data_IF_729949850628
#
_entry.id   IF_729949850628
#
_cell.length_a   1.000
_cell.length_b   1.000
_cell.length_c   1.000
_cell.angle_alpha   90.00
_cell.angle_beta   90.00
_cell.angle_gamma   90.00
#
_symmetry.space_group_name_H-M   'P 1'
#
loop_
_entity.id
_entity.type
_entity.pdbx_description
1 polymer ?
#
# COMPACT_ATOMS: atom_id res chain seq x y z
N UNK A 1 7.96 -24.68 -17.07
CA UNK A 1 7.71 -24.15 -15.68
C UNK A 1 6.28 -23.08 -15.49
N UNK A 2 5.25 -23.32 -15.65
CA UNK A 2 4.09 -22.57 -15.67
C UNK A 2 4.43 -21.29 -14.53
N UNK A 3 4.83 -20.16 -15.25
CA UNK A 3 4.89 -18.98 -13.84
C UNK A 3 2.98 -18.91 -13.09
N UNK A 4 3.25 -18.86 -12.13
CA UNK A 4 2.25 -18.70 -11.47
C UNK A 4 1.08 -17.33 -11.53
N UNK A 5 0.12 -17.71 -11.94
CA UNK A 5 -0.94 -16.40 -12.50
C UNK A 5 -0.75 -15.21 -11.92
N UNK A 6 -0.10 -13.95 -11.92
CA UNK A 6 0.24 -12.67 -10.90
C UNK A 6 -1.22 -12.54 -10.45
N UNK A 7 -1.38 -12.47 -8.55
CA UNK A 7 -2.64 -12.59 -8.08
C UNK A 7 -3.05 -10.93 -8.13
N UNK A 8 -2.20 -9.73 -8.29
CA UNK A 8 -2.34 -8.44 -8.46
C UNK A 8 -1.93 -7.74 -10.36
N UNK A 9 -1.84 -8.84 -10.88
CA UNK A 9 -1.45 -8.63 -12.48
C UNK A 9 -3.09 -8.35 -13.08
N UNK A 10 -4.30 -8.51 -12.82
CA UNK A 10 -5.24 -8.51 -13.57
C UNK A 10 -6.20 -7.45 -13.12
N UNK A 11 -5.20 -6.49 -12.47
CA UNK A 11 -5.76 -5.64 -11.75
C UNK A 11 -5.62 -3.95 -11.99
N UNK A 12 -6.67 -3.36 -12.99
CA UNK A 12 -6.71 -2.08 -13.32
C UNK A 12 -6.97 -0.95 -12.46
N UNK A 13 -5.67 -1.28 -11.22
CA UNK A 13 -6.27 -0.36 -9.22
C UNK A 13 -5.89 0.84 -9.96
N UNK A 14 -4.69 1.18 -10.90
CA UNK A 14 -4.39 2.74 -11.57
C UNK A 14 -5.67 3.82 -11.83
N UNK A 15 -6.59 2.88 -12.49
CA UNK A 15 -7.88 3.74 -12.96
C UNK A 15 -9.02 3.91 -12.06
N UNK A 16 -8.64 3.22 -10.39
CA UNK A 16 -9.85 3.69 -10.26
C UNK A 16 -9.22 4.54 -8.95
N UNK A 17 -8.42 4.99 -8.76
CA UNK A 17 -7.77 5.88 -7.90
C UNK A 17 -7.82 7.07 -8.96
N UNK A 18 -8.20 8.14 -8.59
CA UNK A 18 -7.81 10.01 -8.84
C UNK A 18 -6.82 10.22 -8.31
N UNK A 19 -5.23 9.87 -9.03
CA UNK A 19 -3.79 10.20 -8.66
C UNK A 19 -3.67 11.12 -8.26
N UNK A 20 -3.87 12.19 -9.22
CA UNK A 20 -3.39 13.66 -9.00
C UNK A 20 -4.11 13.99 -7.48
N UNK A 21 -5.00 14.03 -7.37
CA UNK A 21 -6.00 14.45 -6.52
C UNK A 21 -5.41 13.68 -4.86
N UNK A 22 -5.33 12.77 -5.27
CA UNK A 22 -4.65 11.53 -3.93
C UNK A 22 -3.42 12.42 -3.40
N UNK A 23 -2.13 12.10 -4.36
CA UNK A 23 -1.16 12.59 -4.43
C UNK A 23 -1.17 14.32 -3.54
N UNK A 24 -1.92 14.96 -4.50
CA UNK A 24 -1.96 16.46 -3.83
C UNK A 24 -2.36 16.25 -2.21
N UNK A 25 -3.46 15.64 -1.97
CA UNK A 25 -3.56 15.34 -0.67
C UNK A 25 -2.47 14.72 0.32
N UNK A 26 -1.94 14.17 -0.15
CA UNK A 26 -1.02 13.22 0.35
C UNK A 26 0.77 13.98 0.60
N UNK A 27 0.54 14.95 -0.16
CA UNK A 27 2.19 15.43 -0.58
C UNK A 27 2.96 16.19 0.96
N UNK A 28 1.64 16.76 1.43
CA UNK A 28 2.45 17.71 2.64
C UNK A 28 3.14 16.80 3.92
N UNK A 29 2.27 15.77 3.95
CA UNK A 29 2.66 14.83 4.97
C UNK A 29 4.13 13.71 4.39
N UNK A 30 4.20 13.59 3.07
CA UNK A 30 5.16 12.80 2.41
C UNK A 30 6.17 13.58 2.48
N UNK A 31 6.37 15.27 1.84
CA UNK A 31 7.36 15.86 2.51
C UNK A 31 7.85 15.85 3.36
N UNK A 32 6.85 16.61 4.15
CA UNK A 32 7.18 16.68 5.72
C UNK A 32 7.78 15.30 6.12
N UNK A 33 7.13 14.31 6.58
CA UNK A 33 7.77 12.72 7.01
C UNK A 33 9.38 12.58 6.32
N UNK A 34 9.55 12.24 4.87
CA UNK A 34 10.43 12.31 3.97
C UNK A 34 11.56 13.44 4.68
N UNK A 35 11.49 14.32 4.05
CA UNK A 35 12.14 15.82 4.06
C UNK A 35 13.07 15.28 5.18
N UNK A 36 12.85 15.03 6.18
CA UNK A 36 14.14 14.61 7.23
C UNK A 36 15.44 13.34 6.96
N UNK A 37 14.63 12.60 5.92
CA UNK A 37 15.41 11.75 5.71
C UNK A 37 17.13 12.31 5.92
N UNK A 38 18.02 11.34 6.47
CA UNK A 38 19.64 11.68 6.26
C UNK A 38 20.25 11.32 5.00
N UNK A 39 19.56 10.80 3.86
CA UNK A 39 20.24 10.50 2.41
C UNK A 39 18.71 10.56 2.14
N UNK A 40 19.10 11.09 0.47
CA UNK A 40 18.11 10.88 -0.70
C UNK A 40 17.89 9.90 -0.90
N UNK A 41 18.28 8.89 -0.58
CA UNK A 41 17.76 7.12 -1.29
C UNK A 41 16.29 7.13 -0.36
N UNK A 42 15.68 6.51 -1.23
CA UNK A 42 14.13 6.51 -0.37
C UNK A 42 13.86 4.74 -1.02
N UNK A 43 12.56 3.88 -0.09
CA UNK A 43 12.18 2.89 -0.86
C UNK A 43 10.94 3.35 -0.52
N UNK A 44 10.10 2.90 -2.20
CA UNK A 44 8.67 2.59 -1.92
C UNK A 44 8.21 0.85 -2.30
N UNK A 45 7.92 0.83 -0.83
CA UNK A 45 7.71 -0.88 -0.60
C UNK A 45 6.22 -0.78 -1.10
N UNK A 46 5.90 -1.59 -1.60
CA UNK A 46 4.58 -2.02 -2.56
C UNK A 46 4.41 -1.31 -3.39
N UNK A 47 5.68 -0.86 -4.10
CA UNK A 47 5.05 0.72 -5.28
C UNK A 47 4.23 0.07 -6.14
N UNK A 48 3.78 -1.05 -5.94
CA UNK A 48 2.54 -1.30 -7.47
C UNK A 48 2.59 -0.59 -8.77
N UNK A 49 2.04 0.48 -9.30
CA UNK A 49 2.01 1.19 -10.77
C UNK A 49 3.11 2.68 -10.22
N UNK A 50 3.96 2.84 -9.40
CA UNK A 50 5.05 3.50 -9.29
C UNK A 50 4.50 4.89 -9.16
N UNK A 51 3.13 5.06 -8.47
CA UNK A 51 2.76 6.63 -8.46
C UNK A 51 3.46 7.67 -7.51
N UNK A 52 3.81 6.81 -6.17
CA UNK A 52 4.53 7.47 -5.42
C UNK A 52 6.02 7.69 -5.10
N UNK A 53 6.74 6.51 -5.99
CA UNK A 53 8.00 6.61 -6.45
C UNK A 53 8.01 7.83 -7.43
N UNK A 54 7.80 8.05 -8.51
CA UNK A 54 7.46 9.26 -9.09
C UNK A 54 7.05 10.90 -8.72
N UNK A 55 6.36 10.80 -7.73
CA UNK A 55 5.62 12.08 -7.16
C UNK A 55 6.96 12.30 -6.59
N UNK A 56 7.67 11.27 -5.41
CA UNK A 56 9.09 11.57 -4.25
C UNK A 56 10.16 11.82 -5.38
N UNK A 57 10.51 11.15 -6.57
CA UNK A 57 11.61 11.67 -7.59
C UNK A 57 11.56 12.27 -8.09
N UNK A 58 10.09 13.22 -8.38
CA UNK A 58 10.08 14.85 -9.35
C UNK A 58 10.13 15.73 -7.91
N UNK A 59 10.18 15.00 -6.71
CA UNK A 59 10.89 15.66 -5.64
C UNK A 59 12.12 15.96 -5.44
N UNK A 60 13.09 15.21 -6.26
CA UNK A 60 14.59 15.45 -6.10
C UNK A 60 15.02 14.23 -5.26
N UNK A 61 13.78 13.26 -4.63
CA UNK A 61 14.62 12.17 -3.96
C UNK A 61 14.83 10.88 -4.83
N UNK A 62 15.84 9.98 -4.74
CA UNK A 62 16.11 8.62 -5.26
C UNK A 62 15.83 7.96 -4.78
N UNK A 63 14.84 7.82 -5.34
CA UNK A 63 13.46 6.58 -5.05
C UNK A 63 13.76 5.41 -5.83
N UNK A 64 13.49 4.09 -4.99
CA UNK A 64 13.37 2.65 -5.66
C UNK A 64 12.35 2.34 -5.02
N UNK A 65 11.58 1.92 -6.44
CA UNK A 65 10.05 1.11 -6.11
C UNK A 65 10.32 -0.46 -5.55
N UNK A 66 9.66 -1.00 -5.10
CA UNK A 66 10.17 -2.29 -4.33
C UNK A 66 8.32 -2.71 -4.66
N UNK A 67 8.37 -4.19 -5.59
CA UNK A 67 6.87 -4.87 -5.31
C UNK A 67 7.20 -6.26 -6.11
N UNK A 68 6.59 -7.06 -5.32
CA UNK A 68 6.34 -8.69 -5.53
C UNK A 68 5.94 -8.89 -7.09
N UNK A 69 5.18 -8.16 -7.25
CA UNK A 69 3.71 -8.02 -8.78
C UNK A 69 4.81 -7.60 -10.08
N UNK A 70 4.68 -8.41 -11.02
CA UNK A 70 5.90 -8.27 -12.09
C UNK A 70 5.15 -7.63 -12.99
N UNK A 71 3.54 -7.64 -13.08
CA UNK A 71 3.26 -6.54 -14.27
C UNK A 71 2.71 -5.13 -13.68
N UNK A 72 3.03 -4.91 -12.14
CA UNK A 72 3.07 -3.70 -11.93
C UNK A 72 4.25 -2.98 -11.97
N UNK A 73 5.24 -3.86 -11.79
CA UNK A 73 6.63 -3.04 -12.05
C UNK A 73 6.20 -2.87 -13.83
N UNK A 74 6.22 -3.57 -14.32
CA UNK A 74 5.78 -3.48 -15.92
C UNK A 74 5.04 -2.18 -16.35
N UNK A 75 4.13 -1.93 -15.47
CA UNK A 75 2.95 -0.62 -15.67
C UNK A 75 3.77 0.58 -15.30
N UNK A 76 4.67 0.42 -14.19
CA UNK A 76 5.38 1.63 -13.57
C UNK A 76 6.47 1.74 -14.33
N UNK A 77 7.61 0.80 -14.98
CA UNK A 77 8.37 1.23 -16.02
C UNK A 77 7.88 1.36 -17.35
N UNK A 78 6.55 1.23 -17.70
CA UNK A 78 6.00 1.87 -19.09
C UNK A 78 5.58 3.36 -18.78
N UNK A 79 5.28 3.80 -17.50
CA UNK A 79 4.91 5.03 -16.79
C UNK A 79 6.11 5.71 -16.76
N UNK A 80 7.12 5.49 -16.14
CA UNK A 80 8.95 5.96 -16.09
C UNK A 80 9.75 4.65 -16.81
N UNK A 81 10.62 5.07 -17.59
CA UNK A 81 11.45 4.11 -18.16
C UNK A 81 12.65 4.16 -17.57
N UNK A 82 12.92 5.23 -16.52
CA UNK A 82 14.14 5.68 -16.85
C UNK A 82 13.93 5.08 -15.00
N UNK A 83 12.85 5.19 -14.17
CA UNK A 83 12.77 5.26 -12.75
C UNK A 83 12.92 3.72 -12.41
N UNK A 84 13.46 3.45 -10.97
CA UNK A 84 14.22 2.45 -10.63
C UNK A 84 13.01 1.46 -9.89
N UNK A 85 12.81 0.35 -10.62
CA UNK A 85 12.19 -0.49 -10.14
C UNK A 85 12.58 -2.13 -9.64
N UNK A 86 12.55 -2.53 -8.94
CA UNK A 86 12.99 -3.56 -8.22
C UNK A 86 11.52 -4.90 -7.66
N UNK A 87 11.73 -6.11 -8.43
CA UNK A 87 11.39 -6.95 -8.22
C UNK A 87 11.50 -7.54 -6.88
N UNK A 88 11.07 -7.93 -5.73
CA UNK A 88 11.18 -8.40 -4.68
C UNK A 88 9.80 -8.45 -3.74
N UNK A 89 10.21 -9.65 -3.06
CA UNK A 89 8.70 -9.74 -1.43
C UNK A 89 9.51 -8.84 -0.64
N UNK A 90 8.56 -8.03 0.89
CA UNK A 90 9.02 -7.09 1.67
C UNK A 90 9.72 -7.87 2.45
N UNK A 91 9.63 -9.38 2.86
CA UNK A 91 10.44 -10.34 3.43
C UNK A 91 11.95 -10.74 2.86
N UNK A 92 11.57 -10.24 1.65
CA UNK A 92 13.54 -10.55 1.05
C UNK A 92 14.34 -8.88 1.06
N UNK A 93 13.83 -7.82 1.79
CA UNK A 93 14.40 -6.51 1.73
C UNK A 93 15.88 -6.96 2.37
N UNK A 94 16.38 -7.32 3.05
CA UNK A 94 17.80 -7.40 3.58
C UNK A 94 19.11 -8.05 2.29
N UNK A 95 18.51 -9.32 1.48
CA UNK A 95 19.26 -9.17 0.56
C UNK A 95 18.95 -9.19 -0.85
N UNK A 96 17.81 -8.28 -1.31
CA UNK A 96 17.38 -6.96 -2.53
C UNK A 96 17.74 -5.68 -2.11
N UNK A 97 18.28 -5.09 -1.14
CA UNK A 97 18.63 -4.03 -1.15
C UNK A 97 20.20 -4.04 -0.74
N UNK A 98 21.11 -3.60 -1.42
CA UNK A 98 22.65 -3.39 -1.27
C UNK A 98 22.77 -2.37 -0.35
N UNK A 99 22.33 -1.18 -0.46
CA UNK A 99 23.28 0.46 0.15
C UNK A 99 21.91 0.80 1.12
N UNK A 100 22.65 1.17 2.24
CA UNK A 100 21.60 1.83 3.05
C UNK A 100 20.74 2.80 2.69
N UNK A 101 19.57 3.33 3.36
CA UNK A 101 18.68 3.89 2.54
C UNK A 101 18.31 4.98 3.78
N UNK A 102 18.19 6.26 3.17
CA UNK A 102 17.61 7.58 3.89
C UNK A 102 15.99 7.41 4.94
N UNK A 103 15.83 6.62 3.79
CA UNK A 103 13.87 6.50 4.22
C UNK A 103 13.17 5.84 3.71
N UNK A 104 11.77 5.43 4.21
CA UNK A 104 11.12 4.13 3.48
C UNK A 104 9.42 4.76 3.68
N UNK A 105 8.96 4.08 2.84
CA UNK A 105 7.14 4.15 2.61
C UNK A 105 6.88 3.07 2.65
N UNK A 106 5.49 2.75 3.08
CA UNK A 106 4.94 1.38 2.71
C UNK A 106 3.40 1.81 2.80
N UNK A 107 2.73 2.09 1.85
CA UNK A 107 1.17 2.89 1.87
C UNK A 107 0.39 1.81 0.91
N UNK A 108 -0.79 2.06 0.57
CA UNK A 108 -2.09 1.39 0.33
C UNK A 108 -2.32 0.39 0.71
N UNK A 109 -2.33 -0.15 2.16
CA UNK A 109 -2.46 -1.26 2.78
C UNK A 109 -2.19 -2.46 2.27
N UNK A 110 -0.71 -2.52 1.96
CA UNK A 110 0.68 -3.39 1.31
C UNK A 110 0.75 -4.39 2.60
N UNK A 111 0.90 -3.69 4.06
CA UNK A 111 1.28 -4.68 5.31
C UNK A 111 0.53 -5.96 4.90
N UNK A 112 -0.88 -5.80 5.50
CA UNK A 112 -1.98 -6.74 5.41
C UNK A 112 -1.44 -8.23 4.78
N UNK A 113 -1.42 -8.17 3.30
CA UNK A 113 -0.56 -9.31 2.99
C UNK A 113 0.18 -9.91 3.39
N UNK A 114 1.23 -9.46 4.21
CA UNK A 114 1.80 -10.39 5.14
C UNK A 114 0.79 -11.00 6.24
N UNK A 115 0.63 -12.10 6.17
CA UNK A 115 -0.59 -13.07 7.01
C UNK A 115 -0.11 -13.62 7.96
N UNK A 116 1.13 -13.67 8.42
CA UNK A 116 1.96 -14.62 9.57
C UNK A 116 2.69 -13.23 10.65
N UNK A 117 2.74 -13.67 11.94
CA UNK A 117 3.54 -12.67 12.64
C UNK A 117 5.02 -12.88 12.22
N UNK A 118 5.23 -13.50 12.03
CA UNK A 118 6.73 -14.26 11.51
C UNK A 118 7.13 -13.21 10.14
N UNK A 119 6.59 -13.46 9.15
CA UNK A 119 6.50 -12.13 7.94
C UNK A 119 6.94 -10.56 8.60
N UNK A 120 5.47 -10.34 9.14
CA UNK A 120 5.77 -9.31 9.40
C UNK A 120 6.94 -8.55 10.40
N UNK A 121 7.22 -9.82 11.27
CA UNK A 121 8.90 -9.35 11.77
C UNK A 121 10.26 -9.60 11.33
N UNK A 122 9.87 -10.54 10.18
CA UNK A 122 11.21 -10.42 8.78
C UNK A 122 10.65 -9.20 7.61
N UNK A 123 9.63 -8.81 8.00
CA UNK A 123 9.54 -7.66 7.21
C UNK A 123 10.26 -6.12 7.86
N UNK A 124 9.91 -6.25 9.29
CA UNK A 124 10.31 -4.99 9.84
C UNK A 124 12.10 -5.14 10.39
N UNK A 125 12.26 -6.54 10.51
CA UNK A 125 13.84 -6.38 10.72
C UNK A 125 14.85 -6.17 9.23
N UNK A 126 14.45 -6.92 8.20
CA UNK A 126 14.61 -6.74 6.48
C UNK A 126 15.05 -5.14 6.52
N UNK A 127 14.16 -4.27 7.19
CA UNK A 127 13.78 -2.83 6.54
C UNK A 127 14.69 -2.04 7.59
N UNK A 128 14.74 -3.00 9.20
CA UNK A 128 15.92 -2.00 9.67
C UNK A 128 17.39 -2.07 9.34
N UNK A 129 17.63 -3.70 8.34
CA UNK A 129 19.31 -3.71 8.10
C UNK A 129 19.62 -2.88 7.21
N UNK A 130 18.36 -1.85 6.37
CA UNK A 130 18.68 -1.39 4.78
C UNK A 130 18.73 -0.02 5.39
N UNK A 131 17.87 0.63 6.65
CA UNK A 131 17.39 1.96 6.70
C UNK A 131 18.65 2.47 7.52
N UNK A 132 19.06 3.40 7.29
CA UNK A 132 20.01 4.76 7.97
C UNK A 132 19.47 5.03 9.17
N UNK A 133 20.48 4.96 10.45
CA UNK A 133 19.91 5.21 11.91
C UNK A 133 18.99 6.97 11.60
N UNK A 134 18.14 6.77 11.81
CA UNK A 134 17.49 7.77 12.06
C UNK A 134 16.68 8.33 10.59
N UNK A 135 16.48 7.09 9.91
CA UNK A 135 15.52 7.50 8.81
C UNK A 135 14.26 7.05 9.02
N UNK A 136 13.35 8.03 8.41
CA UNK A 136 11.79 7.81 8.32
C UNK A 136 11.22 7.17 8.08
N UNK A 137 10.38 5.91 8.72
CA UNK A 137 9.49 5.43 8.04
C UNK A 137 8.22 5.37 8.02
N UNK A 138 7.29 5.69 7.15
CA UNK A 138 5.77 6.00 6.83
C UNK A 138 5.28 4.41 6.40
N UNK A 139 4.14 3.88 7.37
CA UNK A 139 3.11 3.19 7.17
C UNK A 139 2.09 3.40 6.96
N UNK A 140 1.03 3.10 5.79
CA UNK A 140 0.07 3.17 6.09
C UNK A 140 -0.96 1.84 5.46
N UNK A 141 -1.74 1.72 6.67
CA UNK A 141 -2.88 0.71 6.36
C UNK A 141 -4.14 1.03 6.62
N UNK A 142 -5.46 0.69 6.08
CA UNK A 142 -7.15 0.27 6.91
C UNK A 142 -7.06 0.28 8.14
N UNK A 143 -8.05 1.02 8.97
CA UNK A 143 -7.90 1.06 10.71
C UNK A 143 -8.49 -0.53 10.79
N UNK A 144 -7.89 -1.40 11.04
CA UNK A 144 -8.20 -2.54 10.77
C UNK A 144 -8.55 -2.59 12.67
N UNK A 145 -8.33 -1.77 13.72
CA UNK A 145 -8.64 -1.88 15.11
C UNK A 145 -10.55 -1.32 14.81
N UNK A 146 -10.49 -0.58 13.76
CA UNK A 146 -12.14 -0.24 13.84
C UNK A 146 -12.60 -1.32 12.90
N UNK A 147 -12.11 -1.86 11.99
CA UNK A 147 -12.89 -2.71 10.91
C UNK A 147 -13.29 -4.39 11.70
N UNK A 148 -12.02 -4.55 12.58
CA UNK A 148 -12.34 -5.67 13.19
C UNK A 148 -13.50 -5.55 14.55
N UNK A 149 -13.68 -4.43 15.07
CA UNK A 149 -14.01 -4.11 16.06
C UNK A 149 -15.51 -4.32 15.45
N UNK A 150 -15.95 -3.17 15.00
CA UNK A 150 -17.37 -3.22 13.69
C UNK A 150 -18.10 -3.80 13.11
N UNK A 151 -17.11 -5.34 13.21
CA UNK A 151 -17.31 -6.02 11.82
C UNK A 151 -17.57 -5.21 10.75
N UNK A 152 -16.75 -4.55 10.21
CA UNK A 152 -17.28 -3.46 9.21
C UNK A 152 -16.92 -4.88 7.46
N UNK A 153 -18.08 -4.77 6.84
CA UNK A 153 -17.40 -5.55 5.54
C UNK A 153 -17.59 -4.97 4.30
N UNK A 154 -17.90 -3.74 4.36
CA UNK A 154 -18.06 -3.11 3.19
C UNK A 154 -17.77 -2.00 2.58
N UNK A 155 -16.95 -1.03 1.52
CA UNK A 155 -16.31 -0.42 1.79
C UNK A 155 -17.36 0.62 0.70
N UNK A 156 -17.24 2.04 0.66
CA UNK A 156 -18.21 2.99 -0.17
C UNK A 156 -17.74 2.42 -1.98
N UNK A 157 -18.69 2.01 -2.87
CA UNK A 157 -18.72 2.00 -3.95
C UNK A 157 -17.68 3.45 -4.69
N UNK A 158 -16.67 2.65 -5.21
CA UNK A 158 -16.28 3.57 -6.17
C UNK A 158 -16.88 3.73 -8.05
N UNK A 159 -17.37 4.53 -7.94
CA UNK A 159 -17.34 4.72 -9.36
C UNK A 159 -16.78 5.65 -10.48
N UNK A 160 -16.39 4.85 -11.61
CA UNK A 160 -15.38 6.24 -12.27
C UNK A 160 -16.34 5.59 -13.88
N UNK A 161 -15.47 6.36 -15.04
CA UNK A 161 -15.99 6.52 -16.13
C UNK A 161 -15.51 5.15 -16.66
N UNK A 162 -16.15 4.61 -17.50
CA UNK A 162 -15.28 3.32 -17.76
C UNK A 162 -14.82 3.44 -19.32
N UNK A 163 -14.28 2.58 -19.94
CA UNK A 163 -13.38 2.88 -21.17
C UNK A 163 -14.03 2.83 -22.49
N UNK A 164 -15.66 2.97 -22.51
CA UNK A 164 -16.42 3.30 -23.25
C UNK A 164 -16.78 4.28 -23.19
N UNK A 165 -17.95 5.14 -24.08
CA UNK A 165 -18.88 6.46 -23.50
C UNK A 165 -19.80 5.74 -22.99
N UNK A 166 -20.47 6.38 -22.48
CA UNK A 166 -21.80 5.76 -21.48
C UNK A 166 -21.66 4.69 -20.36
N UNK A 167 -19.91 3.71 -20.35
CA UNK A 167 -20.08 2.84 -19.54
C UNK A 167 -19.68 3.53 -18.30
N UNK A 168 -19.88 3.25 -16.70
CA UNK A 168 -18.90 3.37 -15.78
C UNK A 168 -18.35 2.18 -15.30
N UNK A 169 -17.14 2.21 -14.72
CA UNK A 169 -16.07 1.35 -14.00
C UNK A 169 -16.99 0.86 -12.53
N UNK A 170 -17.51 0.25 -12.07
CA UNK A 170 -17.90 0.30 -10.39
C UNK A 170 -17.24 -0.73 -9.75
N UNK A 171 -16.51 -0.09 -8.36
CA UNK A 171 -15.58 -0.99 -7.46
C UNK A 171 -16.13 -1.43 -6.34
N UNK A 172 -16.58 -2.85 -6.49
CA UNK A 172 -17.30 -3.39 -5.61
C UNK A 172 -16.25 -3.96 -4.37
N UNK A 173 -16.41 -3.70 -2.98
CA UNK A 173 -14.93 -4.14 -2.22
C UNK A 173 -15.56 -4.94 -0.99
N UNK A 174 -15.50 -6.26 -0.45
CA UNK A 174 -16.15 -7.10 0.24
C UNK A 174 -15.25 -7.56 1.50
N UNK A 175 -15.66 -7.49 2.22
CA UNK A 175 -14.36 -8.16 3.30
C UNK A 175 -15.26 -9.51 4.31
N UNK A 176 -14.67 -10.64 4.41
CA UNK A 176 -15.37 -11.44 5.07
C UNK A 176 -14.12 -11.83 6.48
N UNK A 177 -15.18 -11.95 7.50
CA UNK A 177 -14.17 -12.37 8.46
C UNK A 177 -13.74 -13.55 8.70
N UNK A 178 -12.61 -13.76 9.03
CA UNK A 178 -12.46 -15.36 9.16
C UNK A 178 -11.92 -15.78 10.86
N UNK A 179 -11.53 -14.84 11.51
CA UNK A 179 -11.52 -14.88 13.09
C UNK A 179 -9.79 -14.49 13.44
N UNK A 180 -9.67 -14.65 14.12
CA UNK A 180 -7.85 -13.96 14.52
C UNK A 180 -7.39 -12.82 14.08
N UNK A 181 -8.30 -12.35 13.72
CA UNK A 181 -7.96 -10.91 12.31
C UNK A 181 -7.69 -11.35 11.17
N UNK A 182 -7.95 -12.43 10.68
CA UNK A 182 -7.75 -13.26 9.42
C UNK A 182 -9.01 -12.60 8.87
N UNK A 183 -8.70 -12.06 6.88
CA UNK A 183 -10.06 -11.28 6.07
C UNK A 183 -9.76 -12.01 4.94
N UNK A 184 -10.83 -12.61 4.59
CA UNK A 184 -11.19 -12.53 2.81
C UNK A 184 -11.69 -11.53 2.32
N UNK A 185 -10.60 -10.64 1.46
CA UNK A 185 -10.64 -9.63 0.74
C UNK A 185 -11.51 -9.65 -0.52
N UNK A 186 -12.42 -9.26 -0.70
CA UNK A 186 -12.55 -9.64 -2.33
C UNK A 186 -13.28 -8.09 -3.22
N UNK A 187 -12.31 -7.87 -3.70
CA UNK A 187 -12.22 -6.68 -5.08
C UNK A 187 -12.89 -7.68 -5.87
N UNK A 188 -13.93 -6.72 -6.37
CA UNK A 188 -14.92 -7.12 -7.84
C UNK A 188 -14.83 -5.63 -8.43
N UNK A 189 -14.96 -5.91 -9.93
CA UNK A 189 -14.88 -5.08 -11.02
C UNK A 189 -16.15 -5.01 -11.81
N UNK A 190 -16.82 -4.02 -11.88
CA UNK A 190 -18.33 -4.57 -12.51
C UNK A 190 -17.71 -3.21 -13.20
N UNK A 191 -18.87 -3.77 -14.93
CA UNK A 191 -18.99 -2.72 -16.02
C UNK A 191 -20.68 -2.33 -15.78
N UNK A 192 -20.76 -1.15 -15.49
CA UNK A 192 -22.29 -0.81 -15.60
C UNK A 192 -22.53 0.07 -16.93
N UNK A 193 -23.32 -0.31 -17.57
CA UNK A 193 -23.91 -0.06 -18.84
C UNK A 193 -25.55 0.13 -18.89
N UNK A 194 -25.59 1.41 -18.33
CA UNK A 194 -27.24 1.36 -18.43
C UNK A 194 -27.89 1.41 -19.61
N UNK A 195 -29.55 0.95 -20.18
CA UNK A 195 -29.82 0.65 -20.81
C UNK A 195 -29.55 -0.28 -21.84
N UNK A 196 -28.68 -1.30 -21.39
CA UNK A 196 -28.21 -2.78 -22.21
C UNK A 196 -28.91 -3.52 -21.90
N UNK A 197 -29.12 -4.90 -22.12
CA UNK A 197 -29.61 -6.18 -22.07
C UNK A 197 -29.29 -6.57 -20.89
N UNK A 198 -27.92 -6.23 -20.01
CA UNK A 198 -26.96 -6.59 -19.78
C UNK A 198 -26.33 -5.61 -18.92
N UNK A 199 -27.08 -4.50 -18.23
CA UNK A 199 -26.58 -3.42 -17.40
C UNK A 199 -25.84 -3.52 -16.43
N UNK A 200 -25.32 -4.92 -15.59
CA UNK A 200 -24.10 -5.08 -14.48
C UNK A 200 -23.75 -6.35 -15.15
N UNK A 201 -22.58 -6.10 -15.27
CA UNK A 201 -21.49 -7.42 -15.48
C UNK A 201 -20.20 -7.39 -14.27
N UNK A 202 -20.15 -8.46 -14.04
CA UNK A 202 -18.54 -8.47 -13.52
C UNK A 202 -17.82 -9.21 -14.11
N UNK A 203 -16.75 -8.13 -14.28
CA UNK A 203 -15.08 -8.13 -15.30
C UNK A 203 -14.11 -9.13 -14.78
N UNK A 204 -14.14 -8.61 -13.16
CA UNK A 204 -13.07 -9.60 -12.23
C UNK A 204 -13.58 -9.63 -11.11
N UNK A 205 -13.51 -10.55 -10.20
CA UNK A 205 -13.39 -10.61 -8.93
C UNK A 205 -12.34 -11.80 -8.56
N UNK A 206 -11.80 -11.60 -7.35
CA UNK A 206 -11.21 -12.79 -6.78
C UNK A 206 -11.05 -12.43 -5.40
N UNK A 207 -10.53 -13.53 -5.06
CA UNK A 207 -9.86 -13.06 -2.54
C UNK A 207 -8.51 -13.39 -2.62
N UNK A 208 -8.69 -12.42 -2.03
CA UNK A 208 -6.93 -12.05 -1.57
C UNK A 208 -7.40 -12.14 0.12
N UNK A 209 -6.12 -13.02 0.78
CA UNK A 209 -5.85 -13.12 1.83
C UNK A 209 -5.71 -11.96 2.77
N UNK A 210 -6.17 -11.65 3.41
CA UNK A 210 -5.59 -10.31 4.29
C UNK A 210 -5.29 -10.73 5.75
N UNK A 211 -4.29 -9.75 6.71
CA UNK A 211 -4.27 -10.17 8.08
C UNK A 211 -4.80 -8.63 8.58
N UNK A 212 -5.72 -8.39 9.51
CA UNK A 212 -6.09 -7.12 10.10
C UNK A 212 -5.16 -6.85 11.36
N UNK A 213 -3.97 -6.26 10.86
CA UNK A 213 -3.30 -5.98 11.89
C UNK A 213 -3.17 -4.43 12.99
N UNK A 214 -3.66 -5.03 13.98
CA UNK A 214 -4.08 -3.90 14.94
C UNK A 214 -2.86 -2.88 15.65
N UNK A 215 -3.23 -1.47 15.48
CA UNK A 215 -2.25 -0.57 16.23
C UNK A 215 -1.21 -1.74 17.06
N UNK A 216 -1.70 -1.75 18.07
CA UNK A 216 -0.74 -2.23 19.19
C UNK A 216 0.33 -3.48 18.99
N UNK A 217 -0.25 -4.49 17.84
CA UNK A 217 0.77 -4.74 17.45
C UNK A 217 1.42 -4.90 16.74
N UNK A 218 1.59 -3.49 15.69
CA UNK A 218 2.42 -3.01 14.98
C UNK A 218 3.55 -2.14 15.68
N UNK A 219 2.86 -1.36 16.74
CA UNK A 219 3.91 -0.69 17.26
C UNK A 219 5.23 -1.50 18.31
N UNK A 220 4.23 -3.12 18.40
CA UNK A 220 5.47 -3.81 19.14
C UNK A 220 6.11 -4.53 18.18
N UNK A 221 6.00 -5.12 17.04
CA UNK A 221 6.87 -5.35 15.97
C UNK A 221 7.87 -4.10 15.54
N UNK A 222 7.64 -2.74 15.68
CA UNK A 222 8.29 -1.69 15.50
C UNK A 222 9.42 -1.72 16.29
N UNK A 223 8.57 -1.77 17.76
CA UNK A 223 9.78 -1.15 18.79
C UNK A 223 10.88 -2.78 18.94
N UNK A 224 10.39 -3.95 18.48
CA UNK A 224 11.38 -5.17 18.63
C UNK A 224 12.12 -5.28 17.54
N UNK A 225 12.22 -4.20 16.40
CA UNK A 225 12.70 -4.54 15.19
C UNK A 225 13.97 -3.01 15.13
N UNK A 226 13.93 -2.20 16.52
CA UNK A 226 14.67 -0.88 16.67
C UNK A 226 14.02 0.26 15.95
N UNK A 227 13.00 0.16 15.57
CA UNK A 227 12.06 1.30 15.45
C UNK A 227 11.36 1.88 16.61
N UNK A 228 11.70 3.63 16.48
CA UNK A 228 10.79 4.40 17.81
C UNK A 228 9.18 4.91 16.53
N UNK A 229 8.32 4.47 17.31
CA UNK A 229 6.80 5.33 16.85
C UNK A 229 6.79 7.01 17.35
N UNK A 230 6.63 7.79 16.31
CA UNK A 230 6.21 9.03 16.80
C UNK A 230 5.35 9.07 16.34
N UNK A 231 4.76 9.59 15.24
CA UNK A 231 3.26 9.94 15.50
C UNK A 231 2.51 9.12 14.91
N UNK A 232 1.42 9.09 14.94
CA UNK A 232 0.47 8.12 14.38
C UNK A 232 -1.16 8.79 14.05
N UNK A 233 -1.40 8.55 12.92
CA UNK A 233 -2.28 9.23 12.07
C UNK A 233 -3.54 8.85 11.65
N UNK A 234 -4.53 9.23 11.70
CA UNK A 234 -5.82 8.56 11.03
C UNK A 234 -6.27 8.66 10.00
N UNK A 235 -5.00 9.63 9.27
CA UNK A 235 -5.07 9.96 7.37
C UNK A 235 -3.99 10.23 7.45
N UNK A 236 -4.10 10.01 5.66
CA UNK A 236 -2.81 10.70 5.19
C UNK A 236 -2.70 12.44 4.62
N UNK A 237 -4.06 12.96 5.53
CA UNK A 237 -4.03 14.22 5.35
C UNK A 237 -3.27 14.87 6.73
N UNK A 238 -2.71 13.93 7.58
CA UNK A 238 -2.47 14.38 8.84
C UNK A 238 -3.17 14.54 10.07
N UNK A 239 -4.04 13.83 9.98
CA UNK A 239 -5.49 14.16 11.12
C UNK A 239 -4.75 13.24 12.56
N UNK A 240 -4.66 13.70 13.41
CA UNK A 240 -4.55 12.67 14.64
C UNK A 240 -5.35 11.09 14.67
N UNK A 241 -5.00 10.13 15.07
CA UNK A 241 -5.14 8.80 14.82
C UNK A 241 -6.71 8.65 15.94
N UNK A 242 -7.72 8.03 15.52
CA UNK A 242 -8.51 7.77 16.47
C UNK A 242 -9.30 6.42 16.19
N UNK A 243 -9.68 5.82 17.74
CA UNK A 243 -10.80 4.60 17.05
C UNK A 243 -11.71 5.25 16.21
N UNK A 244 -12.40 6.08 15.36
CA UNK A 244 -13.12 6.01 14.30
C UNK A 244 -12.06 6.49 12.76
N UNK A 245 -10.94 6.59 13.21
CA UNK A 245 -10.19 6.94 11.75
C UNK A 245 -10.69 6.31 10.70
N UNK A 246 -10.27 6.30 9.42
CA UNK A 246 -10.66 5.78 8.58
C UNK A 246 -8.79 4.97 8.02
N UNK A 247 -8.23 5.50 8.43
CA UNK A 247 -6.31 4.38 8.31
C UNK A 247 -5.86 4.66 9.78
N UNK A 248 -4.54 3.69 9.43
CA UNK A 248 -3.68 3.82 10.51
C UNK A 248 -2.44 4.04 9.72
N UNK A 249 -1.97 5.19 10.10
CA UNK A 249 -0.76 5.72 9.66
C UNK A 249 0.14 5.97 10.39
N UNK A 250 1.53 5.08 10.39
CA UNK A 250 2.40 5.13 12.09
C UNK A 250 3.42 6.01 11.30
N UNK A 251 3.91 6.45 11.63
CA UNK A 251 5.57 7.66 11.28
C UNK A 251 6.45 6.69 12.39
N UNK A 252 7.21 6.39 12.08
CA UNK A 252 8.52 5.86 12.84
C UNK A 252 9.83 5.98 12.18
N UNK A 253 10.67 5.84 13.39
CA UNK A 253 12.07 5.89 12.96
C UNK A 253 13.45 4.81 13.40
N UNK A 254 14.33 4.37 12.37
CA UNK A 254 15.31 3.91 12.94
C UNK A 254 15.57 4.21 13.97
N UNK A 255 15.78 3.47 15.04
CA UNK A 255 16.97 4.05 16.02
C UNK A 255 18.65 3.52 15.41
#
# INVERSE_FOLDING_TARGET
MGAEPDPYGRIAYRGLIAWPERLQREAPLLERALGTAPAPQLLDLGCGSGEHTRFLTALGFAVTGVDASPSQLAAARRADPEGRYLQASLTELGSAIEAQQGGALCLGNTLPHLCEEGEVRGFFSGLADVLLPGAPFLLQLLNYDRILERGERTFPLVVRPGEAEGESTVFLRLMTHLGEGRLRFTPAYLRYRPGSDQPLEVVAAHDVPLRGWRRAELEGFLAESGFAVGEVLGTMTGEPWSPTSSDLVILARRR
#
